data_IF_634876132076
#
_entry.id   IF_634876132076
#
_cell.length_a   1.000
_cell.length_b   1.000
_cell.length_c   1.000
_cell.angle_alpha   90.00
_cell.angle_beta   90.00
_cell.angle_gamma   90.00
#
_symmetry.space_group_name_H-M   'P 1'
#
loop_
_entity.id
_entity.type
_entity.pdbx_description
1 polymer ?
#
# COMPACT_ATOMS: atom_id res chain seq x y z
N UNK A 1 -32.44 47.60 -21.67
CA UNK A 1 -31.22 47.91 -20.79
C UNK A 1 -31.33 46.10 -20.36
N UNK A 2 -30.32 45.56 -21.09
CA UNK A 2 -30.13 44.12 -20.41
C UNK A 2 -28.58 44.40 -19.94
N UNK A 3 -28.54 44.02 -19.01
CA UNK A 3 -27.47 44.00 -18.20
C UNK A 3 -26.79 42.47 -18.28
N UNK A 4 -25.93 42.22 -18.89
CA UNK A 4 -25.15 40.74 -18.93
C UNK A 4 -24.22 40.75 -18.01
N UNK A 5 -24.48 39.62 -16.98
CA UNK A 5 -23.07 39.27 -15.90
C UNK A 5 -22.18 38.09 -16.74
N UNK A 6 -21.13 38.84 -16.46
CA UNK A 6 -20.14 37.82 -17.34
C UNK A 6 -19.82 36.83 -15.95
N UNK A 7 -19.63 35.98 -16.33
CA UNK A 7 -19.08 34.83 -15.20
C UNK A 7 -17.77 34.87 -15.97
N UNK A 8 -16.66 34.96 -15.37
CA UNK A 8 -15.04 35.10 -15.64
C UNK A 8 -14.64 33.75 -14.74
N UNK A 9 -14.24 32.83 -15.36
CA UNK A 9 -14.35 31.54 -15.15
C UNK A 9 -12.48 31.63 -15.09
N UNK A 10 -12.36 31.89 -13.81
CA UNK A 10 -10.76 31.79 -13.54
C UNK A 10 -10.00 30.20 -13.75
N UNK A 11 -9.36 30.17 -14.91
CA UNK A 11 -8.68 29.48 -15.42
C UNK A 11 -7.68 28.86 -14.54
N UNK A 12 -7.34 28.24 -13.52
CA UNK A 12 -6.46 27.60 -13.11
C UNK A 12 -5.64 27.16 -14.09
N UNK A 13 -4.48 27.69 -14.50
CA UNK A 13 -3.22 27.07 -15.28
C UNK A 13 -2.75 26.43 -14.48
N UNK A 14 -3.14 25.00 -14.18
CA UNK A 14 -2.17 23.41 -14.30
C UNK A 14 -1.90 23.06 -15.08
N UNK A 15 -0.45 22.89 -15.58
CA UNK A 15 -0.38 22.32 -16.87
C UNK A 15 -1.28 20.52 -16.54
N UNK A 16 -1.82 20.28 -17.21
CA UNK A 16 -2.75 19.00 -17.26
C UNK A 16 -1.50 18.29 -17.25
N UNK A 17 -1.62 17.00 -16.22
CA UNK A 17 -0.40 15.39 -17.20
C UNK A 17 -1.11 14.86 -17.97
N UNK A 18 0.76 14.79 -18.29
CA UNK A 18 0.84 13.95 -19.72
C UNK A 18 0.45 12.67 -19.97
N UNK A 19 -0.75 12.27 -19.38
CA UNK A 19 -1.12 10.74 -19.23
C UNK A 19 -0.44 9.90 -20.44
N UNK A 20 -0.93 9.57 -21.59
CA UNK A 20 0.09 9.36 -22.70
C UNK A 20 0.93 9.30 -22.37
N UNK A 21 1.98 10.06 -22.43
CA UNK A 21 3.55 10.31 -22.16
C UNK A 21 4.20 9.33 -21.06
N UNK A 22 3.07 9.31 -20.01
CA UNK A 22 3.50 8.37 -18.81
C UNK A 22 3.15 7.50 -18.86
N UNK A 23 2.01 7.01 -19.65
CA UNK A 23 1.45 5.23 -20.01
C UNK A 23 2.47 4.78 -20.60
N UNK A 24 3.03 5.36 -21.31
CA UNK A 24 4.25 4.98 -22.91
C UNK A 24 5.80 4.86 -21.84
N UNK A 25 5.94 5.49 -20.98
CA UNK A 25 7.15 5.68 -20.53
C UNK A 25 6.83 4.81 -19.38
N UNK A 26 6.19 4.48 -18.74
CA UNK A 26 6.02 3.57 -17.48
C UNK A 26 5.89 1.69 -18.72
N UNK A 27 4.96 1.77 -19.76
CA UNK A 27 5.00 0.74 -20.54
C UNK A 27 6.23 0.05 -21.16
N UNK A 28 7.29 1.28 -21.32
CA UNK A 28 8.72 0.47 -22.14
C UNK A 28 9.40 0.26 -20.76
N UNK A 29 9.59 0.67 -19.69
CA UNK A 29 10.52 0.14 -18.68
C UNK A 29 9.38 -1.57 -18.11
N UNK A 30 8.07 -1.68 -18.34
CA UNK A 30 7.61 -2.70 -17.66
C UNK A 30 7.80 -3.79 -18.88
N UNK A 31 8.09 -3.31 -20.39
CA UNK A 31 8.52 -4.55 -21.06
C UNK A 31 9.71 -5.30 -21.11
N UNK A 32 11.46 -4.01 -20.43
CA UNK A 32 12.22 -4.33 -20.15
C UNK A 32 12.47 -5.55 -19.17
N UNK A 33 11.57 -5.79 -17.97
CA UNK A 33 11.68 -7.00 -17.35
C UNK A 33 10.99 -8.16 -17.54
N UNK A 34 11.51 -9.39 -17.18
CA UNK A 34 10.98 -10.32 -16.96
C UNK A 34 9.82 -11.25 -16.02
N UNK A 35 8.65 -10.56 -16.16
CA UNK A 35 7.78 -10.79 -15.23
C UNK A 35 6.33 -10.05 -15.49
N UNK A 36 5.49 -10.20 -15.05
CA UNK A 36 3.75 -9.60 -15.16
C UNK A 36 4.11 -8.50 -13.94
N UNK A 37 4.39 -7.30 -14.38
CA UNK A 37 4.39 -5.86 -13.71
C UNK A 37 2.86 -5.49 -14.18
N UNK A 38 2.14 -4.87 -13.27
CA UNK A 38 1.28 -3.74 -12.95
C UNK A 38 1.40 -2.69 -12.35
N UNK A 39 1.36 -1.43 -12.94
CA UNK A 39 0.65 -0.39 -12.52
C UNK A 39 -0.35 0.82 -12.85
N UNK A 40 -0.40 1.62 -11.35
CA UNK A 40 -1.22 2.54 -11.53
C UNK A 40 -0.82 3.71 -10.73
N UNK A 41 -1.34 4.85 -11.49
CA UNK A 41 -1.12 5.94 -10.60
C UNK A 41 -2.13 7.26 -10.86
N UNK A 42 -2.52 7.34 -9.53
CA UNK A 42 -3.81 8.75 -9.67
C UNK A 42 -2.81 9.80 -9.16
N UNK A 43 -2.86 11.06 -10.08
CA UNK A 43 -2.33 12.56 -9.65
C UNK A 43 -3.32 13.16 -9.47
N UNK A 44 -3.76 14.02 -8.17
CA UNK A 44 -4.58 14.71 -7.78
C UNK A 44 -5.52 14.60 -7.03
N UNK A 45 -5.65 12.97 -7.40
CA UNK A 45 -7.29 12.55 -6.93
C UNK A 45 -8.02 12.36 -8.60
N UNK A 46 -7.80 12.94 -9.51
CA UNK A 46 -8.47 12.98 -10.65
C UNK A 46 -7.62 12.34 -11.77
N UNK A 47 -6.33 12.38 -11.95
CA UNK A 47 -5.64 11.86 -13.62
C UNK A 47 -5.27 10.69 -13.38
N UNK A 48 -5.70 9.64 -13.93
CA UNK A 48 -5.26 8.21 -14.31
C UNK A 48 -4.53 7.60 -15.23
N UNK A 49 -3.47 6.57 -14.65
CA UNK A 49 -2.89 6.27 -15.63
C UNK A 49 -2.36 4.71 -14.96
N UNK A 50 -2.76 3.71 -15.99
CA UNK A 50 -2.52 2.01 -15.70
C UNK A 50 -2.05 1.68 -16.59
N UNK A 51 -1.06 0.60 -16.26
CA UNK A 51 -0.58 -0.45 -17.08
C UNK A 51 -0.64 -2.26 -16.67
N UNK A 52 -1.58 -2.67 -17.17
CA UNK A 52 -1.67 -3.79 -17.12
C UNK A 52 -2.91 -4.20 -15.67
N UNK A 53 -3.42 -2.96 -15.75
CA UNK A 53 -4.58 -3.35 -14.60
C UNK A 53 -5.72 -4.37 -14.26
N UNK A 54 -5.67 -4.70 -15.86
CA UNK A 54 -6.84 -5.65 -16.22
C UNK A 54 -6.60 -7.03 -15.37
N UNK A 55 -5.14 -6.69 -15.14
CA UNK A 55 -4.39 -8.61 -14.35
C UNK A 55 -4.68 -7.92 -13.00
N UNK A 56 -4.74 -9.37 -12.26
CA UNK A 56 -4.45 -9.59 -10.70
C UNK A 56 -3.18 -9.95 -10.08
N UNK A 57 -3.08 -9.15 -9.11
CA UNK A 57 -1.94 -9.32 -8.22
C UNK A 57 -1.53 -9.97 -6.91
N UNK A 58 -0.75 -10.52 -6.73
CA UNK A 58 -0.64 -11.43 -4.94
C UNK A 58 -0.28 -10.22 -4.23
N UNK A 59 -0.63 -9.71 -3.08
CA UNK A 59 -0.76 -8.55 -2.55
C UNK A 59 0.31 -8.94 -1.44
N UNK A 60 0.44 -9.84 -1.11
CA UNK A 60 1.97 -10.73 0.17
C UNK A 60 1.10 -9.44 1.45
N UNK A 61 2.58 -8.59 1.93
CA UNK A 61 2.14 -8.10 3.52
C UNK A 61 1.26 -6.23 2.71
N UNK A 62 0.89 -6.10 1.48
CA UNK A 62 0.28 -4.81 1.20
C UNK A 62 -1.09 -5.13 1.95
N UNK A 63 -1.64 -5.76 1.85
CA UNK A 63 -2.80 -6.17 3.02
C UNK A 63 -2.90 -5.73 4.35
N UNK A 64 -1.92 -5.57 4.35
CA UNK A 64 -1.99 -5.63 5.82
C UNK A 64 -2.51 -3.58 5.95
N UNK A 65 -2.19 -2.86 5.21
CA UNK A 65 -2.87 -1.59 5.09
C UNK A 65 -4.87 -1.81 4.83
N UNK A 66 -5.02 -2.94 4.14
CA UNK A 66 -6.76 -2.93 4.37
C UNK A 66 -6.98 -3.55 5.49
N UNK A 67 -6.11 -4.41 6.89
CA UNK A 67 -6.37 -4.98 7.84
C UNK A 67 -6.17 -3.89 8.62
N UNK A 68 -5.20 -2.85 8.66
CA UNK A 68 -5.20 -1.70 9.48
C UNK A 68 -6.17 -0.87 9.18
N UNK A 69 -6.83 -0.28 8.25
CA UNK A 69 -8.38 0.18 7.77
C UNK A 69 -9.78 -0.63 8.80
N UNK A 70 -10.06 -1.62 8.60
CA UNK A 70 -10.43 -2.96 8.96
C UNK A 70 -10.55 -2.96 10.84
N UNK A 71 -9.64 -2.79 10.98
CA UNK A 71 -9.12 -2.68 12.84
C UNK A 71 -9.56 -0.88 13.13
N UNK A 72 -9.20 -0.28 12.77
CA UNK A 72 -9.74 1.19 12.96
C UNK A 72 -10.77 1.27 12.72
N UNK A 73 -11.33 1.04 11.61
CA UNK A 73 -13.37 0.76 11.90
C UNK A 73 -14.13 0.07 12.41
N UNK A 74 -13.47 -1.19 12.80
CA UNK A 74 -14.27 -2.08 13.78
C UNK A 74 -14.18 -1.37 15.43
N UNK A 75 -13.02 -0.64 15.51
CA UNK A 75 -12.62 0.40 17.13
C UNK A 75 -13.68 1.66 17.13
N UNK A 76 -14.13 2.39 15.69
CA UNK A 76 -15.12 3.32 15.69
C UNK A 76 -16.39 2.59 16.14
N UNK A 77 -16.60 1.64 15.36
CA UNK A 77 -17.49 1.34 15.61
C UNK A 77 -18.25 0.66 17.43
N UNK A 78 -17.30 0.33 17.77
CA UNK A 78 -17.18 0.17 19.34
C UNK A 78 -16.79 1.21 20.37
N UNK A 79 -16.45 2.23 19.84
CA UNK A 79 -16.15 2.97 20.70
C UNK A 79 -14.77 2.78 21.14
N UNK A 80 -13.70 2.18 20.86
CA UNK A 80 -12.81 1.85 21.65
C UNK A 80 -11.40 2.76 21.02
N UNK A 81 -10.81 2.69 22.19
CA UNK A 81 -9.36 3.34 21.77
C UNK A 81 -8.11 2.33 21.31
N UNK A 82 -7.15 3.25 20.52
CA UNK A 82 -6.16 1.93 19.91
C UNK A 82 -5.39 1.84 21.45
N UNK A 83 -5.35 2.13 22.12
CA UNK A 83 -4.35 2.37 23.59
C UNK A 83 -5.21 1.06 24.19
N UNK A 84 -6.01 0.20 23.70
CA UNK A 84 -6.82 -1.08 23.83
C UNK A 84 -5.37 -1.89 24.14
N UNK A 85 -5.62 -2.57 25.45
CA UNK A 85 -4.29 -3.80 25.05
C UNK A 85 -4.40 -4.82 25.08
N UNK A 86 -4.07 -5.33 24.07
CA UNK A 86 -4.14 -6.88 23.80
C UNK A 86 -2.82 -7.48 24.50
N UNK A 87 -3.44 -8.95 25.33
CA UNK A 87 -1.75 -9.66 25.80
C UNK A 87 -2.31 -11.14 24.71
N UNK A 88 -1.13 -11.75 24.78
CA UNK A 88 -0.69 -12.81 23.67
C UNK A 88 0.63 -13.81 24.92
N UNK A 89 0.19 -14.70 24.65
CA UNK A 89 1.26 -16.04 24.83
C UNK A 89 2.28 -15.94 23.59
N UNK A 90 3.57 -15.61 24.28
CA UNK A 90 4.65 -15.90 23.07
C UNK A 90 4.78 -16.90 22.71
N UNK A 91 4.18 -18.30 23.20
CA UNK A 91 4.47 -19.82 22.50
C UNK A 91 3.17 -20.16 21.48
N UNK A 92 2.25 -19.04 21.50
CA UNK A 92 1.31 -18.84 20.28
C UNK A 92 1.51 -18.41 19.02
N UNK A 93 2.80 -17.58 18.67
CA UNK A 93 3.49 -16.90 17.96
C UNK A 93 4.20 -17.68 16.97
N UNK A 94 4.58 -17.63 15.78
CA UNK A 94 5.20 -18.58 14.69
C UNK A 94 6.93 -17.55 15.12
N UNK A 95 7.54 -18.60 15.76
CA UNK A 95 9.02 -18.05 15.99
C UNK A 95 9.71 -18.18 14.39
N UNK A 96 9.31 -18.81 13.55
CA UNK A 96 10.06 -18.26 11.93
C UNK A 96 9.96 -17.61 11.38
N UNK A 97 8.46 -17.18 11.11
CA UNK A 97 8.06 -15.90 10.70
C UNK A 97 8.78 -14.73 10.23
N UNK A 98 9.29 -13.76 9.82
CA UNK A 98 9.21 -12.20 10.33
C UNK A 98 8.49 -11.60 11.32
N UNK A 99 9.22 -11.28 12.44
CA UNK A 99 8.39 -10.96 13.59
C UNK A 99 9.30 -9.77 14.07
N UNK A 100 9.86 -8.80 13.85
CA UNK A 100 10.45 -7.91 15.06
C UNK A 100 9.80 -7.71 16.10
N UNK A 101 8.51 -7.59 16.52
CA UNK A 101 7.97 -7.50 17.79
C UNK A 101 8.17 -8.88 18.20
N UNK A 102 8.13 -10.05 17.89
CA UNK A 102 8.86 -10.86 18.51
C UNK A 102 10.17 -11.10 19.03
N UNK A 103 10.99 -10.38 18.73
CA UNK A 103 12.60 -10.35 18.48
C UNK A 103 12.74 -8.70 19.61
N UNK A 104 11.83 -8.29 19.96
CA UNK A 104 12.01 -7.38 21.12
C UNK A 104 11.38 -7.61 21.99
N UNK A 105 10.39 -8.53 22.14
CA UNK A 105 9.70 -9.12 23.38
C UNK A 105 10.00 -10.36 23.81
N UNK A 106 10.52 -10.89 24.97
CA UNK A 106 11.11 -12.27 25.22
C UNK A 106 10.47 -12.35 26.27
N UNK A 107 8.81 -11.82 27.14
CA UNK A 107 8.67 -12.05 28.22
C UNK A 107 7.74 -13.51 27.14
N UNK A 108 6.92 -14.37 28.64
CA UNK A 108 5.79 -15.41 27.88
C UNK A 108 5.00 -14.72 27.72
N UNK A 109 4.50 -14.02 28.28
CA UNK A 109 3.59 -13.20 28.12
C UNK A 109 3.64 -11.62 27.14
N UNK A 110 3.41 -11.32 26.64
CA UNK A 110 3.01 -10.07 25.63
C UNK A 110 2.04 -9.15 25.59
N UNK A 111 2.11 -8.17 26.67
CA UNK A 111 1.02 -7.20 26.36
C UNK A 111 1.40 -5.73 25.77
N UNK A 112 0.10 -5.80 24.29
CA UNK A 112 0.71 -4.69 23.67
C UNK A 112 -0.59 -3.80 23.70
N UNK A 113 -0.69 -2.19 23.13
CA UNK A 113 -1.71 -1.55 23.31
C UNK A 113 -1.83 -1.99 21.09
N UNK A 114 -3.05 -1.95 20.84
CA UNK A 114 -3.33 -2.22 19.95
C UNK A 114 -2.79 -0.84 18.58
N UNK A 115 -2.38 0.18 18.83
CA UNK A 115 -1.91 0.80 18.13
C UNK A 115 -0.13 0.49 18.14
N UNK A 116 0.45 0.16 18.93
CA UNK A 116 1.64 -0.63 18.69
C UNK A 116 1.98 -1.90 17.57
N UNK A 117 0.46 -3.01 17.80
CA UNK A 117 0.74 -3.35 16.53
C UNK A 117 0.00 -3.23 15.39
N UNK A 118 -0.40 -2.77 15.35
CA UNK A 118 -0.42 -1.69 13.81
C UNK A 118 0.37 -1.47 13.71
N UNK A 119 1.58 -0.63 14.10
CA UNK A 119 2.73 0.24 14.11
C UNK A 119 3.79 -1.25 13.98
N UNK A 120 3.82 -2.22 14.20
CA UNK A 120 5.10 -3.30 13.89
C UNK A 120 3.92 -3.43 12.39
N UNK A 121 2.91 -3.88 12.56
CA UNK A 121 2.29 -4.29 11.04
C UNK A 121 2.76 -3.43 10.21
N UNK A 122 2.32 -2.25 10.08
CA UNK A 122 2.43 -1.49 9.01
C UNK A 122 4.15 -0.71 8.78
N UNK A 123 4.97 -0.36 9.78
CA UNK A 123 6.12 0.17 9.76
C UNK A 123 6.86 -1.04 9.45
N UNK A 124 7.03 -2.18 10.29
CA UNK A 124 8.06 -3.23 10.16
C UNK A 124 7.41 -4.31 9.08
N UNK A 125 6.50 -4.62 8.79
CA UNK A 125 5.82 -5.36 8.04
C UNK A 125 5.63 -7.11 8.85
N UNK A 126 5.33 -6.64 10.56
CA UNK A 126 5.39 -7.68 11.19
C UNK A 126 3.97 -8.86 10.94
N UNK A 127 4.19 -10.00 10.72
CA UNK A 127 3.49 -11.30 10.38
C UNK A 127 2.92 -11.47 11.48
N UNK A 128 3.18 -11.70 12.94
CA UNK A 128 2.51 -12.06 13.81
C UNK A 128 1.81 -11.62 14.71
N UNK A 129 2.09 -9.64 14.95
CA UNK A 129 1.24 -8.90 14.91
C UNK A 129 0.16 -8.55 14.18
N UNK A 130 0.29 -8.82 12.51
CA UNK A 130 -0.68 -9.27 12.08
C UNK A 130 -1.81 -10.36 12.14
N UNK A 131 -1.65 -11.63 12.39
CA UNK A 131 -1.69 -12.67 13.06
C UNK A 131 -2.63 -12.30 13.84
N UNK A 132 -1.79 -12.00 14.75
CA UNK A 132 -2.33 -11.71 16.12
C UNK A 132 -4.24 -10.66 16.25
N UNK A 133 -3.78 -9.87 15.48
CA UNK A 133 -4.93 -8.90 15.13
C UNK A 133 -6.30 -9.76 14.60
N UNK A 134 -5.76 -10.38 13.57
CA UNK A 134 -6.93 -11.25 12.86
C UNK A 134 -7.51 -12.13 13.32
N UNK A 135 -6.70 -12.68 14.62
CA UNK A 135 -6.69 -13.77 15.46
C UNK A 135 -8.10 -13.33 16.82
N UNK A 136 -7.68 -11.92 17.08
CA UNK A 136 -8.49 -11.34 18.47
C UNK A 136 -8.95 -9.98 17.82
N UNK A 137 -8.92 -9.54 16.67
CA UNK A 137 -9.86 -8.20 16.64
C UNK A 137 -10.96 -8.39 15.19
N UNK A 138 -10.29 -8.35 14.11
CA UNK A 138 -11.15 -8.44 13.36
C UNK A 138 -10.45 -10.08 12.00
N UNK A 139 -11.30 -10.62 11.88
CA UNK A 139 -11.17 -11.73 10.42
C UNK A 139 -10.65 -10.99 9.00
N UNK A 140 -10.35 -11.85 8.46
CA UNK A 140 -9.86 -11.67 6.98
C UNK A 140 -11.02 -11.36 6.32
N UNK A 141 -12.19 -11.83 6.56
CA UNK A 141 -13.64 -11.95 5.83
C UNK A 141 -14.33 -10.84 6.53
N UNK A 142 -13.66 -10.01 7.69
CA UNK A 142 -14.36 -9.04 8.20
C UNK A 142 -13.89 -7.74 7.62
N UNK A 143 -12.61 -7.82 7.74
CA UNK A 143 -11.46 -6.90 6.29
C UNK A 143 -11.91 -7.05 5.32
N UNK A 144 -12.02 -8.07 4.54
CA UNK A 144 -12.98 -8.37 3.20
C UNK A 144 -14.03 -7.33 2.83
N UNK A 145 -14.88 -7.86 3.73
CA UNK A 145 -16.10 -6.97 3.63
C UNK A 145 -15.99 -5.67 3.97
N UNK A 146 -15.23 -5.43 4.46
CA UNK A 146 -15.55 -3.58 5.17
C UNK A 146 -14.18 -3.07 3.85
N UNK A 147 -13.19 -3.83 2.93
CA UNK A 147 -12.72 -2.96 2.40
C UNK A 147 -13.74 -2.95 0.70
N UNK A 148 -14.71 -4.01 0.97
CA UNK A 148 -15.84 -3.74 -0.20
C UNK A 148 -16.73 -2.82 -0.47
N UNK A 149 -16.60 -2.47 1.01
CA UNK A 149 -17.66 -0.72 0.75
C UNK A 149 -16.54 -0.10 0.36
N UNK A 150 -15.54 0.26 0.45
CA UNK A 150 -14.57 1.34 -0.30
C UNK A 150 -14.29 0.86 -1.50
N UNK A 151 -14.16 -0.05 -2.15
CA UNK A 151 -13.23 -0.42 -3.39
C UNK A 151 -14.41 -1.42 -4.39
N UNK A 152 -14.31 -1.88 -5.32
CA UNK A 152 -15.03 -2.10 -6.71
C UNK A 152 -14.45 -3.88 -5.80
N UNK A 153 -15.92 -4.74 -5.95
CA UNK A 153 -15.93 -6.20 -5.31
C UNK A 153 -14.83 -6.84 -6.11
N UNK A 154 -15.28 -7.02 -7.27
CA UNK A 154 -14.27 -7.92 -8.59
C UNK A 154 -12.76 -7.08 -8.36
N UNK A 155 -12.21 -6.26 -7.89
CA UNK A 155 -10.90 -5.92 -8.02
C UNK A 155 -9.55 -6.03 -6.76
N UNK A 156 -10.23 -6.88 -5.72
CA UNK A 156 -9.54 -7.24 -4.59
C UNK A 156 -9.85 -8.35 -4.28
N UNK A 157 -9.29 -9.20 -3.03
CA UNK A 157 -9.92 -10.20 -2.23
C UNK A 157 -8.54 -10.57 -1.06
N UNK A 158 -9.32 -10.39 0.00
CA UNK A 158 -8.61 -10.74 1.21
C UNK A 158 -9.14 -11.97 1.55
N UNK A 159 -8.65 -13.17 2.11
CA UNK A 159 -9.10 -14.57 2.17
C UNK A 159 -8.28 -15.21 3.36
N UNK A 160 -7.20 -14.95 3.55
CA UNK A 160 -6.11 -15.69 4.17
C UNK A 160 -5.38 -14.73 5.18
N UNK A 161 -4.96 -15.17 6.36
CA UNK A 161 -4.03 -14.39 7.00
C UNK A 161 -2.37 -14.74 6.82
N UNK A 162 -1.41 -14.13 7.40
CA UNK A 162 -0.29 -14.59 6.83
C UNK A 162 0.43 -16.41 7.41
N UNK A 163 -0.70 -16.32 8.48
CA UNK A 163 -0.42 -17.67 9.30
C UNK A 163 -0.79 -18.81 7.94
N UNK A 164 -2.12 -18.68 7.28
CA UNK A 164 -2.66 -19.39 6.43
C UNK A 164 -1.44 -19.38 5.46
N UNK A 165 -0.93 -18.36 4.79
CA UNK A 165 0.05 -18.57 3.63
C UNK A 165 1.31 -18.91 3.98
N UNK A 166 1.74 -19.27 4.90
CA UNK A 166 2.98 -19.87 5.59
C UNK A 166 2.59 -21.49 5.31
N UNK A 167 1.12 -21.53 6.24
CA UNK A 167 1.00 -23.33 5.70
C UNK A 167 1.37 -23.75 4.46
N UNK A 168 0.26 -22.67 3.86
CA UNK A 168 0.40 -23.34 2.37
C UNK A 168 0.29 -21.83 1.24
N UNK A 169 1.39 -22.04 0.22
CA UNK A 169 2.39 -20.74 -0.31
C UNK A 169 1.37 -20.82 -1.04
N UNK A 170 0.19 -21.18 -2.38
CA UNK A 170 -0.53 -21.06 -2.96
C UNK A 170 -1.43 -20.08 -2.73
N UNK A 171 -1.80 -20.39 -1.24
CA UNK A 171 -2.94 -19.28 -0.79
C UNK A 171 -2.19 -17.71 -0.90
N UNK A 172 -0.96 -17.40 -0.98
CA UNK A 172 -0.43 -16.17 -1.30
C UNK A 172 -1.16 -15.32 -2.28
N UNK A 173 -1.79 -16.31 -3.25
CA UNK A 173 -2.11 -15.51 -4.51
C UNK A 173 -3.57 -15.16 -4.22
N UNK A 174 -4.08 -15.91 -3.36
CA UNK A 174 -5.79 -15.68 -2.77
C UNK A 174 -5.61 -14.29 -1.92
N UNK A 175 -5.26 -13.62 -1.92
CA UNK A 175 -4.61 -12.34 -1.24
C UNK A 175 -4.39 -11.42 -2.38
N UNK A 176 -5.44 -10.82 -3.07
CA UNK A 176 -5.03 -10.43 -4.68
C UNK A 176 -5.70 -9.04 -4.59
N UNK A 177 -5.19 -8.20 -5.67
CA UNK A 177 -5.96 -6.84 -6.37
C UNK A 177 -5.61 -6.36 -7.27
N UNK A 178 -6.27 -5.43 -8.49
CA UNK A 178 -5.40 -4.66 -9.35
C UNK A 178 -4.68 -3.91 -8.82
N UNK A 179 -3.43 -3.40 -9.52
CA UNK A 179 -3.20 -2.29 -9.01
C UNK A 179 -3.89 -0.81 -8.94
N UNK A 180 -4.93 -0.36 -9.85
CA UNK A 180 -6.20 0.63 -9.81
C UNK A 180 -6.62 0.38 -8.21
N UNK A 181 -7.41 -0.96 -7.85
CA UNK A 181 -8.01 -0.71 -6.55
C UNK A 181 -6.76 -0.39 -5.67
N UNK A 182 -5.23 -0.87 -5.44
CA UNK A 182 -4.61 -0.59 -4.41
C UNK A 182 -4.38 0.79 -4.69
N UNK A 183 -3.97 1.67 -5.48
CA UNK A 183 -3.79 3.21 -5.50
C UNK A 183 -4.64 3.54 -5.47
N UNK A 184 -6.13 3.70 -5.16
CA UNK A 184 -7.20 4.31 -5.34
C UNK A 184 -7.34 4.13 -3.37
N UNK A 185 -7.08 2.95 -2.61
CA UNK A 185 -7.25 2.71 -1.42
C UNK A 185 -6.19 3.47 -0.85
N UNK A 186 -5.28 3.58 -1.30
CA UNK A 186 -3.78 4.74 -0.56
C UNK A 186 -4.46 5.80 -0.62
N UNK A 187 -5.11 6.01 -2.08
CA UNK A 187 -5.39 7.73 -2.44
C UNK A 187 -6.90 8.57 -1.32
N UNK A 188 -7.58 7.44 -1.68
CA UNK A 188 -8.98 7.83 -0.53
C UNK A 188 -7.86 7.72 0.98
N UNK A 189 -7.33 7.11 1.59
CA UNK A 189 -7.12 7.29 3.01
C UNK A 189 -6.38 8.34 3.13
N UNK A 190 -5.98 9.31 1.95
CA UNK A 190 -5.23 10.63 2.29
C UNK A 190 -6.23 11.75 1.87
N UNK A 191 -7.30 11.30 0.98
CA UNK A 191 -7.99 12.50 0.38
C UNK A 191 -9.53 12.38 1.08
N UNK A 192 -9.91 11.28 1.58
CA UNK A 192 -11.77 11.19 2.01
C UNK A 192 -11.16 10.93 3.67
N UNK A 193 -12.54 9.95 3.90
CA UNK A 193 -12.86 10.03 5.95
C UNK A 193 -13.04 8.34 6.14
N UNK A 194 -12.09 7.71 5.72
CA UNK A 194 -12.53 6.33 5.82
C UNK A 194 -12.92 5.68 7.10
N UNK A 195 -12.43 6.50 8.10
CA UNK A 195 -12.68 6.10 9.58
C UNK A 195 -12.38 7.31 10.54
N UNK A 196 -12.27 7.28 11.70
CA UNK A 196 -12.58 8.70 12.52
C UNK A 196 -10.99 9.27 11.72
N UNK A 197 -11.09 10.79 12.41
CA UNK A 197 -9.83 11.52 12.19
C UNK A 197 -8.03 11.17 12.90
N UNK A 198 -8.59 10.89 13.70
CA UNK A 198 -7.72 10.34 14.75
C UNK A 198 -6.78 8.68 14.55
N UNK A 199 -7.69 8.35 14.41
CA UNK A 199 -7.61 6.74 13.76
C UNK A 199 -6.83 6.67 12.29
N UNK A 200 -7.38 7.43 10.88
CA UNK A 200 -6.92 7.85 10.12
C UNK A 200 -5.85 8.28 10.19
N UNK A 201 -4.93 9.55 10.92
CA UNK A 201 -4.28 10.12 11.13
C UNK A 201 -2.71 9.58 11.47
N UNK A 202 -3.34 8.79 12.82
CA UNK A 202 -2.62 7.26 13.23
C UNK A 202 -1.76 6.23 11.93
N UNK A 203 -2.95 6.03 10.86
CA UNK A 203 -2.61 4.91 10.19
C UNK A 203 -1.67 5.68 8.75
N UNK A 204 -1.71 6.81 8.68
CA UNK A 204 -1.16 7.94 7.55
C UNK A 204 0.22 8.02 8.34
N UNK A 205 0.47 8.79 9.38
CA UNK A 205 2.04 8.70 10.15
C UNK A 205 2.49 7.36 10.51
N UNK A 206 1.73 6.07 10.52
CA UNK A 206 2.69 4.91 10.05
C UNK A 206 3.27 4.20 8.87
N UNK A 207 2.36 4.54 7.98
CA UNK A 207 2.67 4.54 6.36
C UNK A 207 4.31 5.21 6.46
N UNK A 208 3.97 6.72 6.92
CA UNK A 208 5.04 7.77 6.35
C UNK A 208 6.30 7.41 6.64
N UNK A 209 6.15 6.55 8.60
CA UNK A 209 7.68 6.00 8.86
C UNK A 209 7.89 4.44 8.47
N UNK A 210 7.29 4.09 7.07
CA UNK A 210 7.80 2.65 6.75
C UNK A 210 9.32 2.43 6.80
N UNK A 211 9.44 0.91 7.14
CA UNK A 211 10.89 0.84 7.26
C UNK A 211 11.54 -0.32 5.85
N UNK A 212 10.45 -0.46 5.75
CA UNK A 212 10.62 -2.15 3.76
C UNK A 212 10.47 -0.97 2.81
N UNK A 213 11.27 -1.65 2.04
CA UNK A 213 11.31 -1.23 0.61
C UNK A 213 12.10 -0.12 0.07
N UNK A 214 12.82 0.47 0.85
CA UNK A 214 13.36 1.57 0.73
C UNK A 214 14.15 2.03 -0.86
N UNK A 215 14.12 0.85 -1.42
CA UNK A 215 14.99 0.63 -2.57
C UNK A 215 13.58 0.58 -3.54
N UNK A 216 12.47 0.42 -3.22
CA UNK A 216 11.25 0.38 -3.85
C UNK A 216 10.82 1.92 -4.74
N UNK A 217 9.50 2.33 -4.61
CA UNK A 217 8.90 3.58 -4.84
C UNK A 217 9.87 4.59 -4.15
N UNK A 218 10.37 4.44 -2.96
CA UNK A 218 10.67 5.50 -2.44
C UNK A 218 12.43 5.53 -2.38
N UNK A 219 13.02 5.04 -3.33
CA UNK A 219 14.40 4.89 -4.07
C UNK A 219 14.52 6.63 -4.65
N UNK A 220 14.06 6.34 -5.83
CA UNK A 220 14.08 7.89 -6.26
C UNK A 220 13.83 9.39 -5.10
N UNK A 221 13.12 8.89 -4.06
CA UNK A 221 12.11 10.25 -3.89
C UNK A 221 12.51 10.70 -2.50
N UNK A 222 13.80 9.62 -1.42
CA UNK A 222 14.82 9.79 -0.64
C UNK A 222 15.65 11.32 -0.83
N UNK A 223 15.73 11.90 0.21
CA UNK A 223 16.81 12.97 0.10
C UNK A 223 16.02 14.17 -0.94
N UNK A 224 14.87 14.11 -1.59
CA UNK A 224 14.50 15.37 -1.85
C UNK A 224 14.09 16.36 -0.74
N UNK A 225 14.05 17.50 -1.03
CA UNK A 225 13.70 18.57 0.23
C UNK A 225 12.32 18.64 -0.34
N UNK A 226 11.51 18.82 0.49
CA UNK A 226 9.81 18.97 0.59
C UNK A 226 9.10 17.71 0.17
N UNK A 227 9.44 16.58 -0.21
CA UNK A 227 8.89 15.70 -0.82
C UNK A 227 8.82 14.29 -0.09
N UNK A 228 7.61 14.12 0.24
CA UNK A 228 6.95 13.24 1.66
C UNK A 228 6.46 11.89 0.43
N UNK A 229 6.46 11.02 1.37
CA UNK A 229 6.29 9.41 1.42
C UNK A 229 5.36 8.77 2.55
N UNK A 230 4.25 7.83 2.44
CA UNK A 230 3.69 7.13 3.25
C UNK A 230 3.25 6.10 1.95
N UNK A 231 3.86 4.56 2.75
CA UNK A 231 3.94 3.80 1.40
C UNK A 231 3.69 2.62 2.66
N UNK A 232 3.24 0.99 2.00
CA UNK A 232 3.46 -0.08 2.53
C UNK A 232 3.43 -1.42 1.11
N UNK A 233 4.79 -2.05 1.80
CA UNK A 233 5.20 -3.03 0.56
C UNK A 233 4.74 -4.90 0.50
N UNK A 234 5.10 -5.42 -0.53
CA UNK A 234 4.98 -6.54 0.03
C UNK A 234 5.88 -7.92 -0.68
N UNK A 235 6.52 -8.47 -0.15
CA UNK A 235 7.48 -9.51 -0.76
C UNK A 235 7.07 -10.83 -0.57
N UNK A 236 7.15 -11.32 -1.80
CA UNK A 236 6.73 -12.82 -2.11
C UNK A 236 7.91 -13.70 -1.76
N UNK A 237 8.29 -14.74 -2.15
CA UNK A 237 8.94 -16.05 -2.09
C UNK A 237 9.30 -16.73 -3.11
N UNK A 238 10.56 -17.10 -3.78
CA UNK A 238 10.59 -17.50 -5.04
C UNK A 238 9.97 -19.01 -4.85
N UNK A 239 9.36 -19.47 -6.11
CA UNK A 239 8.07 -20.74 -6.19
C UNK A 239 8.96 -21.48 -7.10
N UNK A 240 8.47 -23.26 -6.96
CA UNK A 240 8.96 -24.08 -7.89
C UNK A 240 9.26 -24.59 -9.09
N UNK A 241 8.80 -23.12 -9.43
CA UNK A 241 9.04 -23.06 -11.30
C UNK A 241 10.72 -21.91 -10.88
N UNK A 242 11.37 -20.88 -9.63
CA UNK A 242 11.85 -20.49 -9.77
C UNK A 242 11.97 -19.00 -9.86
N UNK A 243 10.30 -18.98 -9.73
CA UNK A 243 10.02 -17.40 -10.37
C UNK A 243 9.73 -16.82 -9.02
N UNK A 244 9.94 -15.31 -9.18
CA UNK A 244 9.86 -14.40 -7.41
C UNK A 244 8.20 -13.94 -7.32
N UNK A 245 6.98 -14.91 -6.83
CA UNK A 245 6.01 -14.94 -6.58
C UNK A 245 5.12 -13.12 -6.70
N UNK A 246 5.84 -12.71 -6.16
CA UNK A 246 5.65 -10.76 -5.67
C UNK A 246 6.45 -10.14 -4.95
N UNK A 247 6.43 -8.48 -5.66
CA UNK A 247 7.46 -8.11 -4.90
C UNK A 247 6.90 -6.66 -5.35
N UNK A 248 6.21 -6.25 -4.45
CA UNK A 248 5.30 -4.78 -4.52
C UNK A 248 5.90 -3.57 -3.61
N UNK A 249 5.15 -2.24 -3.99
CA UNK A 249 4.87 -1.65 -3.35
C UNK A 249 3.42 -0.56 -3.48
N UNK A 250 3.03 0.56 -2.55
CA UNK A 250 2.39 1.42 -2.90
C UNK A 250 1.79 2.45 -1.96
N UNK A 251 1.83 3.41 -2.70
CA UNK A 251 2.70 4.33 -2.02
C UNK A 251 1.14 5.68 -2.43
N UNK A 252 1.56 6.84 -1.12
CA UNK A 252 1.06 8.18 -1.19
C UNK A 252 2.60 8.86 -1.41
N UNK A 253 2.54 10.31 -2.21
CA UNK A 253 3.65 10.99 -2.35
C UNK A 253 2.92 12.41 -2.55
N UNK A 254 3.70 13.36 -1.58
CA UNK A 254 3.67 14.71 -1.79
C UNK A 254 4.80 15.61 -2.26
N UNK A 255 4.51 15.97 -3.34
CA UNK A 255 5.79 17.21 -4.26
C UNK A 255 5.52 18.53 -3.82
N UNK A 256 6.98 18.74 -3.36
CA UNK A 256 6.84 20.66 -3.09
C UNK A 256 6.11 21.22 -3.78
N UNK A 257 5.66 21.47 -5.05
CA UNK A 257 4.94 22.42 -6.36
C UNK A 257 3.23 21.60 -5.92
N UNK A 258 3.21 21.08 -4.53
CA UNK A 258 1.83 20.67 -4.55
C UNK A 258 1.04 19.56 -4.96
N UNK A 259 1.66 19.28 -6.07
CA UNK A 259 1.42 17.97 -7.04
C UNK A 259 1.32 16.68 -5.59
N UNK A 260 0.30 16.07 -5.64
CA UNK A 260 0.26 14.77 -4.62
C UNK A 260 -0.01 13.57 -5.80
N UNK A 261 -0.01 12.62 -5.43
CA UNK A 261 -0.29 11.09 -6.12
C UNK A 261 -0.17 9.59 -5.91
N UNK A 262 -1.13 9.22 -6.00
CA UNK A 262 -0.86 7.82 -5.30
C UNK A 262 -0.47 6.75 -6.56
N UNK A 263 0.57 5.95 -6.12
CA UNK A 263 1.67 4.60 -6.92
C UNK A 263 1.57 3.55 -6.60
N UNK A 264 0.74 2.91 -7.10
CA UNK A 264 1.15 1.20 -7.10
C UNK A 264 1.55 0.60 -8.02
N UNK A 265 2.40 -0.54 -7.45
CA UNK A 265 3.06 -1.32 -8.54
C UNK A 265 3.44 -2.54 -7.75
N UNK A 266 2.73 -3.53 -9.06
CA UNK A 266 2.81 -4.88 -8.39
C UNK A 266 3.92 -5.91 -9.47
N UNK A 267 4.25 -6.87 -8.64
CA UNK A 267 4.94 -7.63 -9.34
C UNK A 267 5.04 -9.23 -9.75
N UNK A 268 4.22 -9.82 -10.28
CA UNK A 268 4.01 -11.45 -10.09
C UNK A 268 4.77 -11.93 -10.89
N UNK A 269 5.32 -13.23 -10.45
CA UNK A 269 5.71 -14.59 -11.21
C UNK A 269 6.86 -13.78 -11.76
N UNK A 270 8.09 -13.30 -11.48
CA UNK A 270 9.06 -12.94 -12.01
C UNK A 270 10.48 -13.61 -11.95
N UNK A 271 10.70 -13.29 -13.22
CA UNK A 271 12.21 -14.04 -13.72
C UNK A 271 13.45 -13.62 -13.28
N UNK A 272 13.67 -13.23 -12.53
CA UNK A 272 14.90 -12.76 -11.82
C UNK A 272 14.77 -12.55 -10.55
N UNK A 273 15.95 -11.51 -9.55
CA UNK A 273 15.83 -11.71 -8.23
C UNK A 273 15.12 -10.79 -7.61
N UNK A 274 14.98 -10.19 -6.57
CA UNK A 274 14.35 -9.46 -5.63
C UNK A 274 15.05 -7.81 -6.10
N UNK A 275 16.42 -7.81 -6.09
CA UNK A 275 17.02 -6.61 -6.63
C UNK A 275 16.83 -6.05 -7.73
N UNK A 276 16.54 -7.09 -8.88
CA UNK A 276 16.02 -6.24 -10.34
C UNK A 276 14.18 -6.37 -10.23
N UNK A 277 13.37 -6.78 -9.38
CA UNK A 277 12.23 -6.11 -9.30
C UNK A 277 12.14 -5.21 -8.78
N UNK A 278 12.98 -4.89 -7.86
CA UNK A 278 13.00 -3.31 -7.02
C UNK A 278 13.37 -2.57 -7.80
N UNK A 279 14.40 -2.51 -8.70
CA UNK A 279 14.74 -1.70 -9.75
C UNK A 279 14.13 -1.57 -10.69
N UNK A 280 12.90 -2.26 -11.36
CA UNK A 280 11.81 -1.90 -12.21
C UNK A 280 10.96 -1.10 -10.88
N UNK A 281 10.43 -0.77 -9.97
CA UNK A 281 9.61 -0.36 -9.33
C UNK A 281 9.78 1.10 -9.38
N UNK A 282 11.50 1.33 -8.58
CA UNK A 282 12.58 2.61 -8.17
C UNK A 282 12.64 2.83 -9.60
N UNK A 283 12.64 2.41 -10.50
CA UNK A 283 12.70 3.09 -12.16
C UNK A 283 11.30 3.97 -12.21
N UNK A 284 10.27 2.79 -12.23
CA UNK A 284 8.94 3.41 -12.29
C UNK A 284 8.64 4.68 -12.15
N UNK A 285 9.08 4.49 -10.28
CA UNK A 285 8.64 5.48 -9.61
C UNK A 285 9.89 7.37 -10.46
N UNK A 286 10.89 6.53 -10.03
CA UNK A 286 11.56 7.60 -10.95
C UNK A 286 10.70 8.55 -12.17
N UNK A 287 10.60 7.83 -13.20
CA UNK A 287 9.79 8.23 -14.35
C UNK A 287 8.79 9.16 -14.07
N UNK A 288 8.04 8.78 -13.14
CA UNK A 288 6.87 9.46 -12.37
C UNK A 288 6.94 10.75 -11.48
N UNK A 289 7.88 10.42 -11.21
CA UNK A 289 8.65 11.73 -10.23
C UNK A 289 9.24 12.97 -11.04
N UNK A 290 9.86 12.26 -11.74
CA UNK A 290 10.53 13.39 -12.97
C UNK A 290 9.75 13.74 -14.19
N UNK A 291 8.49 13.26 -14.37
CA UNK A 291 7.30 14.01 -14.96
C UNK A 291 6.92 14.84 -14.20
N UNK A 292 6.23 14.51 -13.14
CA UNK A 292 5.11 14.99 -11.62
C UNK A 292 5.99 16.53 -11.44
N UNK A 293 7.33 16.55 -11.07
CA UNK A 293 8.25 17.70 -10.60
C UNK A 293 8.98 18.52 -11.29
N UNK A 294 8.32 18.82 -12.84
CA UNK A 294 9.06 19.69 -13.81
C UNK A 294 8.04 20.80 -13.80
N UNK A 295 7.00 20.94 -13.84
CA UNK A 295 6.01 22.01 -13.39
C UNK A 295 6.35 23.15 -12.61
N UNK A 296 7.54 23.04 -11.76
CA UNK A 296 8.01 23.85 -10.69
C UNK A 296 8.73 25.40 -11.07
N UNK A 297 8.43 25.62 -12.40
CA UNK A 297 9.04 26.75 -13.66
C UNK A 297 7.55 27.45 -14.01
#
# INVERSE_FOLDING_TARGET
MTLSIGCSSKDGGGSAVNAEALHDSISEIVADYPGEIGVALIVNGTDTVTVNDANIYPMMSVFKLHQALAVCKAFDNNGLSLDTVITMNRNDLDPKTWSPMMREHSEPEISLPVKDLLRYTLIHSDNNASNVMFKTLVSADDTDRFIATLLPRESFKIAYTEEDMSADHDRAYANSTSPLAAAMLVDRLFTDSLVSNEKQHFVMTALSECKTGTDRIAAPLLGNDGVTIAHKTGSGYINDSGELVAHNDVAYVNLPNGVAYSLAVFVKDFKGDERQAAEAIARISSTVYSQLSRHIE
#
